data_IF_654897552750
#
_entry.id   IF_654897552750
#
_cell.length_a   1.000
_cell.length_b   1.000
_cell.length_c   1.000
_cell.angle_alpha   90.00
_cell.angle_beta   90.00
_cell.angle_gamma   90.00
#
_symmetry.space_group_name_H-M   'P 1'
#
loop_
_entity.id
_entity.type
_entity.pdbx_description
1 polymer ?
#
# COMPACT_ATOMS: atom_id res chain seq x y z
N UNK A 1 -16.62 14.68 -7.38
CA UNK A 1 -16.35 12.90 -7.46
C UNK A 1 -16.12 12.59 -5.76
N UNK A 2 -16.84 11.43 -5.37
CA UNK A 2 -15.83 11.23 -4.23
C UNK A 2 -14.72 10.98 -3.26
N UNK A 3 -14.86 10.77 -2.31
CA UNK A 3 -13.44 11.18 -1.43
C UNK A 3 -13.10 9.64 -0.56
N UNK A 4 -14.79 9.03 -0.54
CA UNK A 4 -14.14 8.07 0.41
C UNK A 4 -12.98 6.81 -0.25
N UNK A 5 -12.13 6.45 0.79
CA UNK A 5 -11.21 6.30 0.54
C UNK A 5 -11.50 4.39 0.70
N UNK A 6 -11.05 3.25 -0.15
CA UNK A 6 -10.86 1.84 0.26
C UNK A 6 -10.63 1.03 1.11
N UNK A 7 -9.71 2.19 1.57
CA UNK A 7 -8.70 1.48 2.64
C UNK A 7 -8.63 2.51 4.20
N UNK A 8 -8.80 1.90 4.89
CA UNK A 8 -8.21 2.43 6.42
C UNK A 8 -7.46 2.22 7.14
N UNK A 9 -6.29 3.52 7.86
CA UNK A 9 -5.38 2.85 8.94
C UNK A 9 -5.73 3.17 10.02
N UNK A 10 -5.10 2.59 10.82
CA UNK A 10 -4.73 2.59 12.41
C UNK A 10 -3.23 2.73 12.64
N UNK A 11 -3.12 3.58 13.94
CA UNK A 11 -1.09 3.10 14.20
C UNK A 11 -1.05 2.03 15.07
N UNK A 12 -0.06 1.89 14.87
CA UNK A 12 0.46 0.10 15.48
C UNK A 12 1.37 0.85 16.52
N UNK A 13 1.92 1.34 15.96
CA UNK A 13 4.04 2.18 16.55
C UNK A 13 3.78 3.62 16.16
N UNK A 14 4.97 4.36 16.66
CA UNK A 14 5.34 5.74 16.30
C UNK A 14 5.67 5.95 14.64
N UNK A 15 6.05 4.76 13.98
CA UNK A 15 6.32 4.44 12.86
C UNK A 15 5.64 3.14 11.77
N UNK A 16 4.92 2.63 12.76
CA UNK A 16 4.18 1.49 12.01
C UNK A 16 2.41 1.79 11.77
N UNK A 17 1.99 1.43 10.35
CA UNK A 17 0.01 1.73 10.75
C UNK A 17 -0.03 0.16 10.23
N UNK A 18 -1.56 0.04 10.20
CA UNK A 18 -2.12 -1.34 10.07
C UNK A 18 -2.83 -0.65 8.73
N UNK A 19 -3.11 -0.87 7.89
CA UNK A 19 -3.96 -0.42 6.46
C UNK A 19 -4.77 -2.18 6.41
N UNK A 20 -6.49 -1.68 6.05
CA UNK A 20 -7.33 -2.71 6.00
C UNK A 20 -8.30 -2.01 4.86
N UNK A 21 -8.83 -3.03 4.44
CA UNK A 21 -9.95 -2.68 3.31
C UNK A 21 -11.36 -2.34 3.95
N UNK A 22 -12.23 -1.27 3.22
CA UNK A 22 -13.51 -1.63 3.50
C UNK A 22 -14.08 -2.34 2.18
N UNK A 23 -15.34 -3.29 3.00
CA UNK A 23 -16.40 -3.77 2.00
C UNK A 23 -15.76 -4.49 1.11
N UNK A 24 -14.41 -5.08 1.04
CA UNK A 24 -14.04 -6.06 -0.24
C UNK A 24 -14.82 -7.16 -0.50
N UNK A 25 -15.10 -7.11 -1.92
CA UNK A 25 -15.41 -7.80 -2.48
C UNK A 25 -15.51 -9.01 -2.78
N UNK A 26 -14.13 -9.59 -2.53
CA UNK A 26 -13.84 -10.76 -2.02
C UNK A 26 -13.82 -11.49 -0.40
N UNK A 27 -14.11 -10.78 0.68
CA UNK A 27 -14.36 -11.02 1.92
C UNK A 27 -13.07 -11.31 2.51
N UNK A 28 -12.01 -11.52 2.28
CA UNK A 28 -10.54 -11.79 2.44
C UNK A 28 -10.07 -11.32 3.58
N UNK A 29 -10.33 -9.71 3.71
CA UNK A 29 -9.98 -9.03 4.97
C UNK A 29 -8.51 -8.94 4.87
N UNK A 30 -7.79 -8.48 4.49
CA UNK A 30 -6.02 -8.45 3.96
C UNK A 30 -5.94 -7.43 5.35
N UNK A 31 -4.53 -7.65 5.73
CA UNK A 31 -3.49 -6.75 6.44
C UNK A 31 -2.69 -6.41 5.84
N UNK A 32 -2.43 -5.21 5.41
CA UNK A 32 -1.84 -4.07 5.20
C UNK A 32 -0.26 -3.66 5.72
N UNK A 33 1.03 -3.83 6.07
CA UNK A 33 1.04 -2.96 6.94
C UNK A 33 1.89 -1.51 6.47
N UNK A 34 2.33 -0.58 6.74
CA UNK A 34 3.21 0.54 6.52
C UNK A 34 3.99 0.89 7.46
N UNK A 35 5.21 0.92 6.81
CA UNK A 35 6.29 1.60 8.35
C UNK A 35 7.28 2.36 7.49
N UNK A 36 7.10 3.67 8.02
CA UNK A 36 7.84 4.71 7.72
C UNK A 36 9.25 5.00 8.33
N UNK A 37 10.16 5.00 7.30
CA UNK A 37 11.79 4.85 7.62
C UNK A 37 12.62 6.00 7.16
N UNK A 38 12.27 6.99 8.04
CA UNK A 38 12.58 8.72 7.65
C UNK A 38 14.16 8.17 7.33
N UNK A 39 15.28 7.39 8.20
CA UNK A 39 16.12 7.38 7.89
C UNK A 39 16.82 6.86 6.41
N UNK A 40 16.52 6.07 6.05
CA UNK A 40 15.95 5.48 4.63
C UNK A 40 15.52 6.20 3.35
N UNK A 41 14.93 7.70 3.72
CA UNK A 41 14.07 8.28 3.28
C UNK A 41 13.04 7.28 2.33
N UNK A 42 12.27 6.26 2.84
CA UNK A 42 11.76 4.89 2.33
C UNK A 42 10.27 4.61 3.50
N UNK A 43 9.29 4.12 2.77
CA UNK A 43 8.16 3.60 3.33
C UNK A 43 7.87 1.81 3.22
N UNK A 44 8.66 1.44 3.84
CA UNK A 44 7.83 -0.10 3.56
C UNK A 44 6.59 -0.35 3.78
N UNK A 45 6.31 -1.20 2.77
CA UNK A 45 4.81 -1.39 2.81
C UNK A 45 5.29 -3.34 2.98
N UNK A 46 4.19 -3.54 3.61
CA UNK A 46 3.66 -5.42 3.55
C UNK A 46 2.85 -5.70 2.47
N UNK A 47 2.97 -6.31 2.09
CA UNK A 47 1.21 -6.75 1.21
C UNK A 47 0.77 -5.88 0.74
N UNK A 48 0.16 -6.07 -0.47
CA UNK A 48 -0.99 -4.45 -1.07
C UNK A 48 -2.42 -5.36 -1.39
N UNK A 49 -3.05 -5.88 -0.06
CA UNK A 49 -3.99 -6.56 -0.11
C UNK A 49 -5.13 -6.98 -1.19
N UNK A 50 -6.36 -6.58 -1.69
CA UNK A 50 -7.23 -6.50 -3.05
C UNK A 50 -7.39 -5.45 -3.45
N UNK A 51 -7.03 -4.52 -3.45
CA UNK A 51 -6.55 -3.13 -4.16
C UNK A 51 -7.69 -2.34 -4.11
N UNK A 52 -8.44 -2.66 -2.99
CA UNK A 52 -9.67 -1.38 -2.79
C UNK A 52 -10.74 -1.67 -4.35
N UNK A 53 -11.14 -2.83 -4.38
CA UNK A 53 -12.28 -3.31 -4.93
C UNK A 53 -13.42 -3.24 -3.85
N UNK A 54 -14.34 -2.43 -4.41
CA UNK A 54 -15.61 -2.66 -3.70
C UNK A 54 -17.01 -2.30 -3.96
N UNK A 55 -18.04 -2.84 -3.36
CA UNK A 55 -19.53 -2.84 -3.79
C UNK A 55 -19.83 -1.50 -3.40
N UNK A 56 -19.52 -0.77 -2.67
CA UNK A 56 -19.76 0.52 -2.39
C UNK A 56 -19.51 1.57 -3.56
N UNK A 57 -20.63 2.05 -3.97
CA UNK A 57 -20.82 3.21 -5.26
C UNK A 57 -19.78 4.82 -4.99
N UNK A 58 -19.85 4.73 -3.78
CA UNK A 58 -19.19 5.45 -3.00
C UNK A 58 -17.53 6.10 -2.82
N UNK A 59 -17.02 5.14 -3.09
CA UNK A 59 -15.75 4.91 -3.25
C UNK A 59 -14.77 5.28 -4.18
N UNK A 60 -13.87 5.99 -3.91
CA UNK A 60 -13.47 7.59 -5.55
C UNK A 60 -11.81 6.77 -4.76
N UNK A 61 -11.51 6.71 -4.15
CA UNK A 61 -9.69 6.02 -4.07
C UNK A 61 -9.73 4.87 -3.92
N UNK A 62 -9.28 4.13 -5.09
CA UNK A 62 -9.02 2.80 -5.01
C UNK A 62 -7.85 2.18 -4.91
N UNK A 63 -6.43 2.83 -5.14
CA UNK A 63 -5.48 3.08 -5.04
C UNK A 63 -4.56 2.83 -3.87
N UNK A 64 -3.93 2.43 -3.51
CA UNK A 64 -3.46 2.22 -2.27
C UNK A 64 -1.83 3.25 -2.23
N UNK A 65 -1.48 3.78 -3.64
CA UNK A 65 -0.69 4.67 -3.42
C UNK A 65 -1.53 5.97 -3.10
N UNK A 66 -2.44 6.13 -4.22
CA UNK A 66 -3.36 7.32 -3.91
C UNK A 66 -3.66 7.88 -2.54
N UNK A 67 -4.23 6.18 -1.39
CA UNK A 67 -4.40 6.91 -0.47
C UNK A 67 -3.06 6.95 0.51
N UNK A 68 -1.95 6.36 0.42
CA UNK A 68 -1.29 6.68 1.00
C UNK A 68 -0.45 8.50 0.81
N UNK A 69 -0.41 8.57 -0.43
CA UNK A 69 -0.49 9.71 -0.98
C UNK A 69 -1.12 11.53 -0.89
N UNK A 70 -2.32 10.60 -0.60
CA UNK A 70 -3.44 12.23 -0.54
C UNK A 70 -4.29 11.71 0.65
N UNK A 71 -4.90 10.75 0.88
CA UNK A 71 -5.89 11.17 2.35
C UNK A 71 -5.18 10.72 3.55
N UNK A 72 -6.07 12.14 4.56
CA UNK A 72 -5.55 12.09 5.92
C UNK A 72 -5.59 10.86 6.57
N UNK A 73 -4.66 10.26 7.29
CA UNK A 73 -5.27 9.72 8.83
C UNK A 73 -5.06 10.12 9.70
N UNK A 74 -6.24 9.80 10.77
CA UNK A 74 -6.54 11.05 11.80
C UNK A 74 -4.91 10.19 12.44
N UNK A 75 -5.03 9.41 12.84
CA UNK A 75 -3.99 8.54 13.60
C UNK A 75 -2.62 9.28 13.54
N UNK A 76 -2.27 9.76 11.97
CA UNK A 76 -1.21 10.22 11.38
C UNK A 76 -1.07 12.03 11.34
N UNK A 77 -1.59 12.73 12.78
CA UNK A 77 -1.80 14.03 12.62
C UNK A 77 -2.45 14.76 11.87
N UNK A 78 -3.74 13.89 10.96
CA UNK A 78 -4.57 14.54 9.73
C UNK A 78 -3.62 14.25 8.72
N UNK A 79 -2.49 14.13 8.59
CA UNK A 79 -1.56 14.20 7.34
C UNK A 79 -1.57 12.89 6.28
N UNK A 80 -1.30 12.85 5.21
CA UNK A 80 -1.24 11.44 4.59
C UNK A 80 0.43 11.10 5.14
N UNK A 81 0.54 9.40 5.16
CA UNK A 81 1.19 8.40 5.44
C UNK A 81 2.60 9.02 4.62
N UNK A 82 2.69 9.32 2.92
CA UNK A 82 3.45 9.95 2.51
C UNK A 82 3.06 10.72 1.61
N UNK A 83 2.85 12.26 1.88
CA UNK A 83 2.68 13.40 1.35
C UNK A 83 2.88 13.27 0.06
N UNK A 84 2.05 13.30 -1.38
CA UNK A 84 2.75 13.14 -2.53
C UNK A 84 3.94 12.77 -3.32
N UNK A 85 3.99 11.07 -2.65
CA UNK A 85 5.26 10.30 -2.60
C UNK A 85 6.46 10.93 -2.81
N UNK A 86 6.77 11.41 -1.21
CA UNK A 86 7.87 12.20 -0.89
C UNK A 86 9.17 11.04 -0.43
N UNK A 87 8.08 9.90 0.02
CA UNK A 87 9.21 8.85 0.73
C UNK A 87 9.36 7.54 -0.77
N UNK A 88 10.61 7.22 -1.45
CA UNK A 88 10.53 6.09 -1.98
C UNK A 88 9.46 4.41 -1.46
N UNK A 89 8.89 3.72 -2.06
CA UNK A 89 8.47 2.67 -1.70
C UNK A 89 9.83 1.40 -2.00
N UNK A 90 9.21 0.48 -1.08
CA UNK A 90 9.92 -0.62 -0.80
C UNK A 90 8.47 -1.73 -0.65
N UNK A 91 8.46 -2.46 -1.53
CA UNK A 91 7.32 -3.73 -1.01
C UNK A 91 7.50 -4.78 -1.04
N UNK A 92 7.08 -5.68 -0.22
CA UNK A 92 6.92 -6.91 0.35
C UNK A 92 6.05 -7.79 0.41
N UNK A 93 6.25 -8.67 -0.40
CA UNK A 93 4.92 -9.53 -0.69
C UNK A 93 4.75 -10.89 0.82
N UNK A 94 4.31 -11.52 1.35
CA UNK A 94 4.62 -12.18 2.01
C UNK A 94 4.57 -13.47 2.05
N UNK A 95 3.65 -14.18 1.33
CA UNK A 95 2.98 -15.00 0.43
C UNK A 95 2.26 -14.69 -0.69
N UNK A 96 2.20 -16.06 -1.42
CA UNK A 96 1.57 -15.96 -2.30
C UNK A 96 0.04 -16.40 -2.66
N UNK A 97 -0.43 -16.49 -1.92
CA UNK A 97 -2.23 -16.33 -1.93
C UNK A 97 -2.74 -15.22 -2.65
N UNK A 98 -3.60 -15.09 -3.14
CA UNK A 98 -4.91 -14.59 -4.07
C UNK A 98 -5.28 -12.97 -3.90
N UNK A 99 -4.64 -12.07 -1.90
CA UNK A 99 -5.44 -11.17 -1.89
C UNK A 99 -3.86 -10.74 -1.40
N UNK A 100 -2.56 -11.24 -2.00
CA UNK A 100 -1.35 -10.96 -1.73
C UNK A 100 -0.68 -9.98 -3.57
N UNK A 101 -1.06 -10.63 -3.87
CA UNK A 101 -0.69 -11.09 -5.25
C UNK A 101 -1.26 -10.09 -6.49
N UNK A 102 -2.52 -9.99 -6.47
CA UNK A 102 -3.25 -9.71 -7.71
C UNK A 102 -3.22 -8.35 -8.18
N UNK A 103 -2.98 -6.90 -6.97
CA UNK A 103 -2.18 -6.21 -7.85
C UNK A 103 -1.12 -5.11 -7.76
N UNK A 104 -0.15 -5.89 -7.28
CA UNK A 104 1.33 -5.76 -7.18
C UNK A 104 1.58 -5.61 -8.47
N UNK A 105 1.17 -5.96 -9.43
CA UNK A 105 1.75 -6.22 -10.79
C UNK A 105 1.11 -4.99 -11.71
N UNK A 106 0.03 -4.56 -11.31
CA UNK A 106 -1.31 -3.44 -12.08
C UNK A 106 -1.29 -2.23 -11.51
N UNK A 107 -0.52 -1.65 -10.25
CA UNK A 107 -1.12 -0.24 -9.67
C UNK A 107 0.48 0.42 -9.42
N UNK A 108 1.37 -0.22 -8.69
CA UNK A 108 2.58 0.07 -8.21
C UNK A 108 3.58 0.16 -8.96
N UNK A 109 3.75 -0.14 -9.84
CA UNK A 109 4.35 -0.60 -11.18
C UNK A 109 4.23 -0.04 -12.18
N UNK A 110 3.14 1.25 -12.57
CA UNK A 110 3.27 1.67 -13.62
C UNK A 110 3.57 3.13 -13.85
N UNK A 111 3.93 3.45 -12.66
CA UNK A 111 4.42 5.20 -12.63
C UNK A 111 5.94 5.89 -12.33
N UNK A 112 6.79 5.38 -11.52
CA UNK A 112 7.75 5.74 -11.58
C UNK A 112 8.74 4.19 -11.13
N UNK A 113 8.78 3.16 -12.06
CA UNK A 113 9.96 2.56 -12.18
C UNK A 113 11.46 2.32 -11.02
N UNK A 114 12.00 3.63 -10.91
CA UNK A 114 13.50 4.00 -10.67
C UNK A 114 13.37 4.66 -9.10
N UNK A 115 11.97 4.60 -8.11
CA UNK A 115 11.53 4.68 -7.10
C UNK A 115 11.51 4.01 -6.45
N UNK A 116 11.30 2.22 -6.64
CA UNK A 116 10.69 1.69 -6.13
C UNK A 116 11.22 -0.01 -5.88
N UNK A 117 11.33 -0.56 -4.83
CA UNK A 117 11.80 -2.11 -4.91
C UNK A 117 10.77 -2.61 -4.34
N UNK A 118 11.09 -4.19 -5.26
CA UNK A 118 10.37 -5.11 -4.98
C UNK A 118 11.00 -6.24 -4.45
N UNK A 119 10.45 -6.87 -3.37
CA UNK A 119 11.35 -8.63 -3.11
C UNK A 119 9.77 -9.01 -2.59
N UNK A 120 9.81 -10.18 -3.52
CA UNK A 120 8.38 -11.39 -3.17
C UNK A 120 9.19 -13.00 -2.72
N UNK A 121 9.17 -12.83 -1.87
CA UNK A 121 9.30 -14.57 -1.08
C UNK A 121 9.13 -15.45 -2.32
N UNK A 122 9.20 -16.06 -3.61
CA UNK A 122 9.32 -17.00 -3.42
C UNK A 122 10.18 -16.81 -5.38
N UNK A 123 10.35 -18.38 -5.51
CA UNK A 123 11.76 -18.32 -6.29
C UNK A 123 11.05 -17.62 -7.70
N UNK A 124 12.26 -16.98 -8.42
CA UNK A 124 12.76 -16.46 -9.14
C UNK A 124 13.78 -15.22 -9.58
N UNK A 125 15.07 -15.00 -8.95
CA UNK A 125 16.37 -14.13 -9.82
C UNK A 125 16.15 -12.56 -9.71
N UNK A 126 17.19 -12.19 -8.88
CA UNK A 126 17.93 -11.19 -9.64
C UNK A 126 17.67 -10.04 -10.40
N UNK A 127 17.87 -8.74 -10.42
CA UNK A 127 18.17 -7.91 -11.05
C UNK A 127 19.06 -6.90 -10.06
N UNK A 128 20.32 -6.87 -9.53
CA UNK A 128 21.20 -5.70 -9.52
C UNK A 128 21.77 -5.28 -10.95
N UNK A 129 21.69 -4.28 -11.19
CA UNK A 129 23.05 -4.48 -12.63
C UNK A 129 24.11 -3.20 -11.59
N UNK A 130 25.14 -3.45 -11.89
CA UNK A 130 26.03 -2.72 -11.68
C UNK A 130 26.32 -1.38 -13.09
#
# INVERSE_FOLDING_TARGET
>A
MSTVPAFKARRLTSSTFLITEWDDIYDEHPFIYAKVVPSAQTMLILDTGCGGASNNPCIGVKSLREFLETVAVEENERAPLNPGGQLAYIVVQSHCHYDHIRRCLENVLSDDADKNLYAQWGWKRLLRTA
#
